data_IF_781513974039
#
_entry.id   IF_781513974039
#
_cell.length_a   1.000
_cell.length_b   1.000
_cell.length_c   1.000
_cell.angle_alpha   90.00
_cell.angle_beta   90.00
_cell.angle_gamma   90.00
#
_symmetry.space_group_name_H-M   'P 1'
#
loop_
_entity.id
_entity.type
_entity.pdbx_description
1 polymer ?
#
# COMPACT_ATOMS: atom_id res chain seq x y z
N UNK A 1 -36.31 52.80 -42.14
CA UNK A 1 -36.77 51.46 -41.88
C UNK A 1 -36.43 50.50 -42.64
N UNK A 2 -35.09 49.60 -42.14
CA UNK A 2 -34.69 48.31 -42.48
C UNK A 2 -33.30 48.40 -42.35
N UNK A 3 -32.92 47.35 -41.08
CA UNK A 3 -31.71 47.46 -40.76
C UNK A 3 -30.43 46.30 -41.20
N UNK A 4 -29.63 46.78 -40.21
CA UNK A 4 -27.86 46.24 -40.32
C UNK A 4 -27.84 44.46 -40.64
N UNK A 5 -26.85 44.20 -41.46
CA UNK A 5 -26.56 42.98 -41.64
C UNK A 5 -25.52 42.67 -40.50
N UNK A 6 -25.74 41.25 -39.96
CA UNK A 6 -24.66 40.28 -39.41
C UNK A 6 -23.88 40.53 -38.13
N UNK A 7 -24.32 40.02 -36.91
CA UNK A 7 -24.09 39.76 -35.54
C UNK A 7 -24.05 38.34 -35.34
N UNK A 8 -22.57 37.47 -35.34
CA UNK A 8 -22.50 36.53 -34.62
C UNK A 8 -23.46 35.64 -33.95
N UNK A 9 -23.93 34.87 -34.47
CA UNK A 9 -24.63 33.97 -33.87
C UNK A 9 -24.05 32.99 -33.10
N UNK A 10 -23.52 32.45 -32.04
CA UNK A 10 -24.01 31.86 -31.13
C UNK A 10 -22.82 29.98 -31.52
N UNK A 11 -21.76 30.16 -31.04
CA UNK A 11 -21.12 29.88 -30.15
C UNK A 11 -21.58 28.12 -29.83
N UNK A 12 -21.91 26.97 -30.56
CA UNK A 12 -21.71 25.62 -30.80
C UNK A 12 -20.25 25.27 -30.18
N UNK A 13 -18.95 25.41 -29.80
CA UNK A 13 -17.66 25.06 -29.11
C UNK A 13 -18.27 23.32 -28.80
N UNK A 14 -18.21 22.39 -29.84
CA UNK A 14 -18.54 21.00 -29.11
C UNK A 14 -17.73 21.08 -28.02
N UNK A 15 -18.04 20.41 -27.19
CA UNK A 15 -17.82 19.78 -26.29
C UNK A 15 -16.94 18.42 -26.41
N UNK A 16 -16.73 18.15 -27.49
CA UNK A 16 -15.76 17.08 -28.05
C UNK A 16 -14.64 17.71 -27.84
N UNK A 17 -14.11 19.10 -28.17
CA UNK A 17 -13.13 19.81 -28.49
C UNK A 17 -12.68 19.73 -26.83
N UNK A 18 -13.04 19.81 -26.09
CA UNK A 18 -12.57 19.75 -24.41
C UNK A 18 -11.94 18.41 -23.97
N UNK A 19 -12.38 17.26 -24.59
CA UNK A 19 -12.08 15.90 -24.76
C UNK A 19 -11.12 15.12 -25.37
N UNK A 20 -10.24 15.91 -25.70
CA UNK A 20 -8.94 15.45 -26.74
C UNK A 20 -7.80 16.19 -25.78
N UNK A 21 -8.32 15.25 -24.97
CA UNK A 21 -6.86 14.45 -23.89
C UNK A 21 -6.04 14.47 -24.27
N UNK A 22 -4.76 15.09 -24.22
CA UNK A 22 -3.33 14.79 -25.21
C UNK A 22 -3.40 13.27 -24.18
N UNK A 23 -3.70 12.22 -25.09
CA UNK A 23 -3.59 11.10 -24.30
C UNK A 23 -2.24 10.01 -24.73
N UNK A 24 -1.90 10.74 -26.06
CA UNK A 24 -0.61 9.75 -26.77
C UNK A 24 0.71 10.87 -27.25
N UNK A 25 1.26 11.37 -26.89
CA UNK A 25 2.10 11.83 -27.48
C UNK A 25 3.06 12.40 -26.35
N UNK A 26 3.79 11.79 -26.22
CA UNK A 26 5.34 12.08 -25.46
C UNK A 26 5.71 12.88 -24.78
N UNK A 27 4.83 12.79 -23.65
CA UNK A 27 6.05 13.10 -22.23
C UNK A 27 6.60 11.88 -21.90
N UNK A 28 7.88 12.18 -22.16
CA UNK A 28 9.20 11.88 -21.36
C UNK A 28 9.16 11.36 -20.05
N UNK A 29 8.01 11.14 -19.32
CA UNK A 29 7.87 10.89 -18.15
C UNK A 29 8.58 9.17 -17.94
N UNK A 30 9.76 9.07 -16.77
CA UNK A 30 10.66 8.19 -17.05
C UNK A 30 9.27 7.24 -16.25
N UNK A 31 7.92 6.93 -15.94
CA UNK A 31 7.27 6.89 -15.19
C UNK A 31 6.34 6.44 -15.75
N UNK A 32 5.94 4.97 -16.32
CA UNK A 32 4.66 4.52 -17.06
C UNK A 32 3.58 4.36 -16.37
N UNK A 33 2.52 5.25 -16.71
CA UNK A 33 0.97 4.49 -15.69
C UNK A 33 0.52 3.20 -15.14
N UNK A 34 1.37 2.15 -15.76
CA UNK A 34 1.71 1.37 -14.90
C UNK A 34 2.36 0.66 -14.02
N UNK A 35 3.38 1.66 -13.65
CA UNK A 35 3.94 1.58 -12.35
C UNK A 35 3.11 2.64 -11.22
N UNK A 36 2.10 2.61 -11.48
CA UNK A 36 1.13 3.51 -10.54
C UNK A 36 1.12 2.12 -9.07
N UNK A 37 1.56 2.06 -8.12
CA UNK A 37 0.64 1.21 -7.17
C UNK A 37 -0.35 1.84 -6.67
N UNK A 38 -1.93 1.30 -6.62
CA UNK A 38 -2.60 1.32 -6.56
C UNK A 38 -3.00 1.50 -4.82
N UNK A 39 -3.00 2.83 -3.89
CA UNK A 39 -2.76 3.13 -2.82
C UNK A 39 -4.01 2.04 -2.49
N UNK A 40 -4.68 1.71 -2.83
CA UNK A 40 -6.15 0.74 -2.26
C UNK A 40 -5.62 -0.73 -1.82
N UNK A 41 -4.77 -0.98 -2.50
CA UNK A 41 -4.07 -2.24 -2.52
C UNK A 41 -2.75 -2.28 -1.59
N UNK A 42 -2.89 -1.33 -0.86
CA UNK A 42 -1.70 -0.98 0.47
C UNK A 42 -2.28 -0.67 1.49
N UNK A 43 -3.85 -0.76 1.61
CA UNK A 43 -4.51 -0.18 2.73
C UNK A 43 -5.22 -1.52 3.12
N UNK A 44 -5.28 -1.96 4.61
CA UNK A 44 -6.29 -2.45 5.40
C UNK A 44 -7.22 -2.28 5.99
N UNK A 45 -8.16 -2.87 6.46
CA UNK A 45 -9.64 -2.53 6.83
C UNK A 45 -9.83 -3.04 7.72
N UNK A 46 -10.16 -2.43 9.50
CA UNK A 46 -10.56 -3.30 10.46
C UNK A 46 -12.02 -4.10 10.26
N UNK A 47 -12.21 -5.12 10.63
CA UNK A 47 -13.59 -5.58 10.37
C UNK A 47 -14.70 -4.52 10.59
N UNK A 48 -14.72 -4.11 11.49
CA UNK A 48 -16.11 -2.76 11.39
C UNK A 48 -15.35 -1.71 10.67
N UNK A 49 -14.39 -1.50 10.04
CA UNK A 49 -14.26 -0.58 8.81
C UNK A 49 -13.95 0.62 9.28
N UNK A 50 -14.00 1.00 11.00
CA UNK A 50 -13.44 2.22 11.58
C UNK A 50 -12.15 2.43 11.42
N UNK A 51 -11.10 1.73 11.06
CA UNK A 51 -9.51 2.11 11.05
C UNK A 51 -9.16 1.84 10.04
N UNK A 52 -8.26 2.21 9.33
CA UNK A 52 -7.03 1.60 7.80
C UNK A 52 -5.98 1.51 8.39
N UNK A 53 -4.94 0.68 8.28
CA UNK A 53 -3.39 0.31 8.25
C UNK A 53 -3.04 0.07 7.14
N UNK A 54 -1.80 0.90 7.29
CA UNK A 54 -0.88 1.23 6.13
C UNK A 54 0.33 0.47 7.00
N UNK A 55 1.29 -0.82 6.22
CA UNK A 55 2.48 -1.02 6.96
C UNK A 55 3.74 -0.86 6.06
N UNK A 56 4.94 -0.17 6.04
CA UNK A 56 5.79 0.21 5.55
C UNK A 56 7.29 -0.55 5.88
N UNK A 57 7.94 -1.69 4.86
CA UNK A 57 8.75 -2.59 4.95
C UNK A 57 10.29 -1.49 5.37
N UNK A 58 10.88 -1.11 6.76
CA UNK A 58 12.07 -0.49 6.91
C UNK A 58 13.50 -1.29 6.28
N UNK A 59 13.35 -2.91 6.96
CA UNK A 59 14.69 -3.47 6.87
C UNK A 59 14.60 -4.66 6.46
N UNK A 60 14.76 -5.07 5.29
CA UNK A 60 15.12 -6.52 5.18
C UNK A 60 15.85 -7.36 5.56
N UNK A 61 16.09 -8.59 5.68
CA UNK A 61 16.90 -9.69 5.74
C UNK A 61 17.24 -10.24 4.54
N UNK A 62 18.45 -10.13 4.02
CA UNK A 62 18.91 -11.05 2.80
C UNK A 62 19.67 -12.64 3.17
N UNK A 63 18.77 -13.03 3.75
CA UNK A 63 19.11 -14.49 4.14
C UNK A 63 17.97 -15.17 3.32
N UNK A 64 18.77 -16.30 2.27
CA UNK A 64 18.23 -17.23 1.58
C UNK A 64 17.07 -17.53 1.51
N UNK A 65 15.69 -17.78 1.00
CA UNK A 65 14.63 -17.99 1.11
C UNK A 65 15.11 -19.65 1.14
N UNK A 66 14.14 -20.79 2.28
CA UNK A 66 14.24 -22.00 2.60
C UNK A 66 14.49 -22.92 0.92
N UNK A 67 13.51 -22.47 0.54
CA UNK A 67 13.00 -23.24 -1.30
C UNK A 67 12.99 -22.02 -2.21
N UNK A 68 13.75 -21.95 -3.18
CA UNK A 68 13.75 -20.48 -4.21
C UNK A 68 12.93 -21.75 -5.28
N UNK A 69 13.07 -23.27 -5.70
CA UNK A 69 12.63 -23.29 -6.85
C UNK A 69 10.93 -23.60 -6.52
N UNK A 70 9.85 -23.53 -5.29
CA UNK A 70 8.72 -23.47 -6.09
C UNK A 70 7.75 -22.40 -5.60
N UNK A 71 8.38 -21.15 -5.06
CA UNK A 71 7.51 -20.25 -4.77
C UNK A 71 8.30 -19.23 -4.92
N UNK A 72 9.17 -18.62 -5.67
CA UNK A 72 9.66 -17.45 -6.22
C UNK A 72 10.28 -16.73 -5.16
N UNK A 73 10.79 -15.93 -5.71
CA UNK A 73 12.21 -14.90 -4.00
C UNK A 73 11.23 -14.26 -3.33
N UNK A 74 11.02 -15.04 -2.11
CA UNK A 74 10.60 -14.42 -0.54
C UNK A 74 11.78 -13.41 0.18
N UNK A 75 11.23 -12.36 0.81
CA UNK A 75 11.96 -11.57 1.48
C UNK A 75 11.74 -11.59 2.59
N UNK A 76 12.85 -11.48 3.83
CA UNK A 76 12.09 -11.86 5.39
C UNK A 76 12.69 -10.42 5.95
N UNK A 77 11.53 -10.26 6.42
CA UNK A 77 11.24 -8.49 6.43
C UNK A 77 11.60 -9.05 7.88
N UNK A 78 12.46 -7.61 8.67
CA UNK A 78 13.00 -7.45 10.49
C UNK A 78 12.50 -6.46 11.45
N UNK A 79 12.17 -5.35 10.10
CA UNK A 79 11.67 -3.93 10.99
C UNK A 79 10.43 -3.47 10.05
N UNK A 80 9.18 -3.32 10.37
CA UNK A 80 8.11 -2.67 10.08
C UNK A 80 7.81 -1.14 10.62
N UNK A 81 7.20 -0.50 10.05
CA UNK A 81 6.51 0.70 10.54
C UNK A 81 5.02 0.35 10.21
N UNK A 82 4.27 0.61 11.03
CA UNK A 82 2.88 0.31 11.19
C UNK A 82 2.32 1.83 11.10
N UNK A 83 1.39 2.38 10.54
CA UNK A 83 0.58 3.42 10.65
C UNK A 83 -1.10 3.02 10.67
N UNK A 84 -1.93 3.06 11.75
CA UNK A 84 -3.26 2.93 11.85
C UNK A 84 -4.02 4.28 12.16
N UNK A 85 -4.67 3.92 11.11
CA UNK A 85 -5.80 5.65 10.64
C UNK A 85 -6.89 5.30 11.65
N UNK A 86 -7.36 6.43 12.32
CA UNK A 86 -8.85 6.24 12.88
C UNK A 86 -10.02 7.10 11.81
N UNK A 87 -10.49 6.02 11.33
CA UNK A 87 -11.55 7.30 9.87
C UNK A 87 -11.92 7.86 10.65
N UNK A 88 -12.98 7.54 12.19
CA UNK A 88 -13.74 8.38 13.17
C UNK A 88 -13.03 10.04 13.60
N UNK A 89 -12.62 9.37 14.30
CA UNK A 89 -11.34 10.28 15.24
C UNK A 89 -10.36 11.25 14.37
N UNK A 90 -9.94 10.99 13.21
CA UNK A 90 -8.62 11.70 12.51
C UNK A 90 -7.61 11.51 13.16
N UNK A 91 -7.63 10.35 13.67
CA UNK A 91 -6.42 10.28 15.11
C UNK A 91 -5.46 9.36 13.77
N UNK A 92 -4.02 9.28 14.26
CA UNK A 92 -2.95 8.33 13.62
C UNK A 92 -2.11 8.01 14.51
N UNK A 93 -2.12 7.10 14.65
CA UNK A 93 -0.83 6.23 15.55
C UNK A 93 -0.19 5.49 14.30
N UNK A 94 1.21 5.73 15.13
CA UNK A 94 2.37 5.19 14.40
C UNK A 94 3.22 4.47 15.38
N UNK A 95 3.54 3.56 14.52
CA UNK A 95 4.53 2.23 15.70
C UNK A 95 5.17 1.62 14.99
N UNK A 96 6.44 1.75 15.11
CA UNK A 96 7.86 1.02 14.54
C UNK A 96 7.95 -0.19 15.34
N UNK A 97 7.98 -1.13 14.69
CA UNK A 97 7.78 -2.85 14.95
C UNK A 97 9.27 -3.33 14.66
N UNK A 98 9.98 -4.26 15.53
CA UNK A 98 10.97 -4.92 15.32
C UNK A 98 10.83 -6.26 15.31
N UNK A 99 10.23 -7.28 14.53
CA UNK A 99 9.91 -8.31 14.18
C UNK A 99 10.71 -9.24 14.64
N UNK A 100 11.87 -9.43 14.43
CA UNK A 100 12.79 -10.49 14.71
C UNK A 100 12.92 -10.12 16.20
N UNK A 101 13.22 -8.84 17.07
CA UNK A 101 12.98 -9.14 18.28
C UNK A 101 11.47 -9.91 19.21
N UNK A 102 10.41 -9.46 18.57
CA UNK A 102 8.95 -10.02 19.01
C UNK A 102 9.08 -11.39 18.44
N UNK A 103 9.39 -11.73 17.79
CA UNK A 103 9.57 -13.23 17.08
C UNK A 103 9.89 -14.12 18.40
N UNK A 104 11.13 -13.50 18.30
CA UNK A 104 12.61 -13.91 19.78
C UNK A 104 11.58 -13.96 21.11
N UNK A 105 10.88 -12.91 21.47
CA UNK A 105 10.36 -12.85 22.46
C UNK A 105 9.06 -13.70 22.59
N UNK A 106 8.13 -14.10 21.39
CA UNK A 106 7.48 -15.00 21.12
C UNK A 106 7.27 -16.02 21.67
N UNK A 107 8.54 -16.85 21.00
CA UNK A 107 9.45 -17.92 21.43
C UNK A 107 10.10 -18.59 22.57
N UNK A 108 10.22 -17.48 23.57
CA UNK A 108 10.70 -17.62 24.44
C UNK A 108 9.64 -17.64 25.44
N UNK A 109 8.25 -16.58 25.62
CA UNK A 109 7.09 -16.85 26.50
C UNK A 109 6.04 -17.94 26.42
N UNK A 110 5.64 -18.32 24.81
CA UNK A 110 4.90 -18.80 24.37
C UNK A 110 5.44 -20.03 24.01
N UNK A 111 6.67 -20.77 23.79
CA UNK A 111 7.38 -21.34 22.84
C UNK A 111 6.66 -21.87 21.16
N UNK A 112 6.25 -20.77 20.66
CA UNK A 112 5.69 -20.71 19.29
C UNK A 112 7.07 -20.13 18.21
N UNK A 113 7.33 -20.87 17.48
CA UNK A 113 8.09 -20.26 16.28
C UNK A 113 6.74 -19.44 14.95
N UNK A 114 7.30 -18.50 14.45
CA UNK A 114 5.97 -17.60 13.61
C UNK A 114 7.45 -17.62 12.40
N UNK A 115 6.85 -18.66 11.05
CA UNK A 115 7.11 -17.97 9.61
C UNK A 115 6.58 -17.08 8.90
N UNK A 116 5.89 -15.77 9.63
CA UNK A 116 5.32 -14.52 9.04
C UNK A 116 6.27 -13.76 8.44
N UNK A 117 7.22 -13.87 8.94
CA UNK A 117 8.48 -12.89 8.11
C UNK A 117 8.61 -12.55 6.58
N UNK A 118 8.46 -13.65 6.07
CA UNK A 118 8.75 -14.45 4.91
C UNK A 118 7.22 -13.86 4.05
N UNK A 119 7.87 -13.00 3.01
CA UNK A 119 6.38 -12.33 2.36
C UNK A 119 7.28 -12.54 1.05
N UNK A 120 6.47 -12.62 -0.50
CA UNK A 120 6.82 -12.67 -1.85
C UNK A 120 7.10 -11.55 -1.76
N UNK A 121 8.05 -10.59 -2.81
CA UNK A 121 9.05 -9.88 -2.99
C UNK A 121 7.59 -9.13 -4.34
N UNK A 122 6.62 -9.76 -4.75
CA UNK A 122 5.95 -9.64 -5.48
C UNK A 122 4.49 -8.27 -4.57
N UNK A 123 4.67 -8.96 -3.53
CA UNK A 123 3.25 -8.48 -2.57
C UNK A 123 4.26 -7.35 -1.62
N UNK A 124 5.29 -6.94 -2.30
CA UNK A 124 5.84 -5.62 -1.52
C UNK A 124 6.35 -4.54 -2.53
N UNK A 125 5.78 -3.29 -2.47
CA UNK A 125 5.20 -2.84 -3.50
C UNK A 125 5.41 -1.11 -2.93
N UNK A 126 6.65 -0.48 -3.83
CA UNK A 126 7.41 0.25 -3.50
C UNK A 126 7.57 1.05 -1.47
N UNK A 127 8.44 -0.43 -1.27
CA UNK A 127 8.81 -0.18 0.58
C UNK A 127 7.38 -0.61 1.19
N UNK A 128 6.23 -0.65 0.50
CA UNK A 128 5.10 -0.72 1.50
C UNK A 128 4.08 -2.12 1.03
N UNK A 129 3.97 -3.15 2.22
CA UNK A 129 2.97 -4.53 2.01
C UNK A 129 1.81 -4.41 1.58
N UNK A 130 0.89 -5.31 0.45
CA UNK A 130 -0.31 -5.21 0.22
C UNK A 130 -0.94 -5.42 1.50
N UNK A 131 -2.25 -5.03 1.09
CA UNK A 131 -3.28 -5.27 2.25
C UNK A 131 -3.54 -6.15 3.14
N UNK A 132 -3.63 -7.47 2.01
CA UNK A 132 -3.93 -8.99 2.23
C UNK A 132 -2.94 -9.47 3.40
N UNK A 133 -1.79 -9.03 2.97
CA UNK A 133 -0.61 -10.05 4.11
C UNK A 133 -0.50 -8.79 5.70
N UNK A 134 -1.23 -7.86 5.56
CA UNK A 134 -1.18 -7.15 7.05
C UNK A 134 -1.24 -8.08 8.48
N UNK A 135 -2.29 -8.47 8.06
CA UNK A 135 -3.15 -9.26 9.84
C UNK A 135 -1.75 -10.51 9.75
N UNK A 136 -1.35 -11.41 8.74
CA UNK A 136 -0.50 -12.18 8.87
C UNK A 136 0.99 -11.51 9.80
N UNK A 137 1.49 -10.34 8.95
CA UNK A 137 2.89 -9.75 9.52
C UNK A 137 3.09 -9.47 10.97
N UNK A 138 1.45 -8.63 11.22
CA UNK A 138 1.52 -7.75 12.56
C UNK A 138 0.92 -8.53 13.86
N UNK A 139 0.48 -10.38 13.27
CA UNK A 139 -0.18 -11.72 14.34
C UNK A 139 0.66 -11.49 15.41
N UNK A 140 2.26 -12.06 15.28
CA UNK A 140 3.26 -12.02 16.64
C UNK A 140 2.92 -10.81 17.33
N UNK A 141 3.45 -9.53 16.63
CA UNK A 141 2.92 -8.19 17.85
C UNK A 141 1.46 -8.14 18.41
N UNK A 142 0.32 -8.92 17.80
CA UNK A 142 -1.27 -8.63 18.37
C UNK A 142 -1.01 -9.97 19.45
N UNK A 143 -0.59 -10.90 18.90
CA UNK A 143 -0.04 -11.60 20.35
C UNK A 143 0.47 -11.69 21.75
N UNK A 144 1.23 -10.45 21.67
CA UNK A 144 1.91 -9.90 22.17
C UNK A 144 1.34 -8.74 23.01
N UNK A 145 0.36 -8.31 22.28
CA UNK A 145 -1.02 -7.15 22.81
C UNK A 145 -0.24 -5.74 22.41
N UNK A 146 0.84 -6.01 21.54
CA UNK A 146 1.72 -4.97 20.76
C UNK A 146 0.93 -4.16 20.28
N UNK A 147 -0.17 -4.37 19.60
CA UNK A 147 -0.71 -3.70 19.06
C UNK A 147 -2.55 -4.23 18.90
N UNK A 148 -3.58 -3.18 18.79
CA UNK A 148 -4.41 -3.73 18.59
C UNK A 148 -5.49 -2.99 17.12
N UNK A 149 -5.55 -4.03 16.29
CA UNK A 149 -6.34 -3.20 15.30
C UNK A 149 -7.96 -3.56 14.94
#
# INVERSE_FOLDING_TARGET
MTEEKTNVESKEISSEALLETVSDAEVNSRISFEEFTDERTLISHDAFGNKQMKIKVLEVSDENPPSKWKFGDRVKVTKILVTIKHLTTQQVEEGEFDIEAIERELAEKRHYSSTNRWIPASDVKNGYVVGSKHTRLISDAAALDYIVF
#
